data_IF_290539137707
#
_entry.id   IF_290539137707
#
_cell.length_a   1.000
_cell.length_b   1.000
_cell.length_c   1.000
_cell.angle_alpha   90.00
_cell.angle_beta   90.00
_cell.angle_gamma   90.00
#
_symmetry.space_group_name_H-M   'P 1'
#
loop_
_entity.id
_entity.type
_entity.pdbx_description
1 polymer ?
#
# COMPACT_ATOMS: atom_id res chain seq x y z
N UNK A 1 -17.61 48.78 -6.07
CA UNK A 1 -17.49 48.04 -5.07
C UNK A 1 -18.00 46.45 -5.06
N UNK A 2 -17.00 45.85 -5.16
CA UNK A 2 -15.79 45.03 -3.80
C UNK A 2 -16.61 43.91 -3.07
N UNK A 3 -16.90 42.93 -2.93
CA UNK A 3 -15.65 41.92 -2.78
C UNK A 3 -15.59 40.80 -2.99
N UNK A 4 -14.69 39.73 -3.60
CA UNK A 4 -13.30 39.28 -3.23
C UNK A 4 -13.51 37.89 -2.07
N UNK A 5 -12.66 37.21 -3.05
CA UNK A 5 -11.85 35.83 -2.24
C UNK A 5 -12.99 35.11 -1.69
N UNK A 6 -12.38 33.27 -1.58
CA UNK A 6 -11.23 32.55 -1.27
C UNK A 6 -11.54 31.30 -1.32
N UNK A 7 -11.62 30.49 -1.96
CA UNK A 7 -10.07 29.74 -0.87
C UNK A 7 -10.23 28.67 -0.03
N UNK A 8 -9.85 27.41 -0.44
CA UNK A 8 -9.38 26.28 0.21
C UNK A 8 -10.23 25.86 1.67
N UNK A 9 -10.17 24.58 1.29
CA UNK A 9 -9.82 23.47 2.42
C UNK A 9 -11.03 23.03 3.24
N UNK A 10 -11.55 22.13 2.65
CA UNK A 10 -11.54 20.96 3.70
C UNK A 10 -12.93 19.79 3.52
N UNK A 11 -12.70 18.52 2.77
CA UNK A 11 -13.35 17.64 2.72
C UNK A 11 -13.27 16.33 3.68
N UNK A 12 -12.61 17.61 5.04
CA UNK A 12 -12.74 16.69 6.33
C UNK A 12 -13.83 16.48 7.35
N UNK A 13 -15.06 16.30 6.58
CA UNK A 13 -16.15 15.91 7.20
C UNK A 13 -17.36 15.04 6.00
N UNK A 14 -16.90 13.71 6.05
CA UNK A 14 -17.52 12.99 5.46
C UNK A 14 -18.69 12.60 6.46
N UNK A 15 -20.24 13.17 6.07
CA UNK A 15 -21.37 13.32 6.34
C UNK A 15 -21.54 11.18 7.09
N UNK A 16 -21.97 11.51 8.25
CA UNK A 16 -22.67 9.73 8.67
C UNK A 16 -23.48 9.66 7.75
N UNK A 17 -24.44 10.34 6.97
CA UNK A 17 -25.31 10.15 6.15
C UNK A 17 -24.83 9.68 4.47
N UNK A 18 -23.43 9.35 4.46
CA UNK A 18 -23.34 9.26 3.04
C UNK A 18 -22.81 7.08 3.37
N UNK A 19 -22.71 7.13 4.94
CA UNK A 19 -22.82 5.01 4.79
C UNK A 19 -23.53 4.62 4.21
N UNK A 20 -24.99 5.75 3.89
CA UNK A 20 -26.31 4.66 3.39
C UNK A 20 -25.87 4.58 1.84
N UNK A 21 -24.74 5.34 1.11
CA UNK A 21 -24.56 5.08 0.05
C UNK A 21 -23.46 4.14 -0.66
N UNK A 22 -23.21 3.65 0.37
CA UNK A 22 -22.09 2.55 0.62
C UNK A 22 -22.78 0.99 0.41
N UNK A 23 -22.69 -0.06 -0.95
CA UNK A 23 -22.81 -0.69 -1.09
C UNK A 23 -22.77 -1.92 0.32
N UNK A 24 -23.67 -2.20 0.85
CA UNK A 24 -23.41 -3.50 2.32
C UNK A 24 -22.99 -4.63 1.41
N UNK A 25 -21.99 -4.97 0.70
CA UNK A 25 -20.80 -5.93 0.32
C UNK A 25 -20.46 -6.60 1.34
N UNK A 26 -21.07 -8.02 1.71
CA UNK A 26 -19.75 -9.20 2.32
C UNK A 26 -18.62 -9.20 1.39
N UNK A 27 -17.52 -8.64 1.47
CA UNK A 27 -16.11 -8.96 1.35
C UNK A 27 -16.54 -10.22 1.58
N UNK A 28 -16.25 -11.46 0.73
CA UNK A 28 -15.67 -12.69 0.58
C UNK A 28 -14.04 -12.84 1.12
N UNK A 29 -13.67 -13.41 1.65
CA UNK A 29 -12.20 -14.15 2.10
C UNK A 29 -11.84 -14.32 0.35
N UNK A 30 -10.23 -13.79 0.36
CA UNK A 30 -9.54 -14.44 -1.02
C UNK A 30 -9.32 -15.42 -0.79
N UNK A 31 -10.04 -16.90 -1.23
CA UNK A 31 -10.06 -18.11 -1.63
C UNK A 31 -8.42 -17.98 -2.52
N UNK A 32 -8.18 -19.38 -1.95
CA UNK A 32 -7.10 -19.69 -3.31
C UNK A 32 -5.43 -18.84 -3.22
N UNK A 33 -5.19 -17.84 -2.45
CA UNK A 33 -4.04 -17.59 -2.13
C UNK A 33 -3.37 -18.38 -1.10
N UNK A 34 -3.66 -18.71 -0.46
CA UNK A 34 -3.50 -19.81 0.52
C UNK A 34 -1.96 -20.91 0.45
N UNK A 35 -2.82 -21.50 -0.93
CA UNK A 35 -1.27 -22.30 -1.32
C UNK A 35 -1.03 -21.74 -2.67
N UNK A 36 -1.04 -20.31 -2.87
CA UNK A 36 0.46 -19.91 -3.86
C UNK A 36 1.88 -19.86 -2.87
N UNK A 37 2.54 -20.20 -3.62
CA UNK A 37 3.85 -19.85 -2.72
C UNK A 37 4.41 -18.67 -2.63
N UNK A 38 4.99 -17.98 -1.52
CA UNK A 38 5.48 -16.92 -1.89
C UNK A 38 6.51 -16.69 -2.11
N UNK A 39 7.06 -15.45 -2.87
CA UNK A 39 8.04 -15.48 -4.20
C UNK A 39 8.91 -13.98 -3.35
N UNK A 40 10.13 -14.39 -3.95
CA UNK A 40 11.01 -13.12 -3.47
C UNK A 40 10.47 -11.86 -3.74
N UNK A 41 10.53 -10.69 -3.45
CA UNK A 41 9.99 -9.04 -3.32
C UNK A 41 9.89 -8.87 -4.59
N UNK A 42 11.80 -9.09 -5.70
CA UNK A 42 11.44 -8.93 -6.10
C UNK A 42 10.58 -9.09 -7.61
N UNK A 43 10.60 -10.26 -7.25
CA UNK A 43 9.66 -10.89 -8.72
C UNK A 43 8.27 -10.66 -8.30
N UNK A 44 7.51 -10.53 -7.36
CA UNK A 44 6.48 -9.94 -7.34
C UNK A 44 6.30 -8.52 -7.61
N UNK A 45 7.14 -7.56 -7.66
CA UNK A 45 7.48 -6.37 -8.02
C UNK A 45 7.48 -5.65 -10.01
N UNK A 46 7.72 -7.34 -10.38
CA UNK A 46 8.39 -6.87 -11.84
C UNK A 46 6.90 -6.54 -12.66
N UNK A 47 5.57 -7.06 -12.43
CA UNK A 47 4.58 -6.19 -13.15
C UNK A 47 4.11 -5.50 -13.03
N UNK A 48 4.53 -4.65 -11.68
CA UNK A 48 4.42 -3.22 -11.24
C UNK A 48 5.46 -2.21 -11.77
N UNK A 49 6.25 -2.75 -12.30
CA UNK A 49 7.84 -1.99 -13.21
C UNK A 49 6.94 -0.85 -14.32
N UNK A 50 6.20 -1.60 -15.21
CA UNK A 50 5.37 -0.84 -16.37
C UNK A 50 4.68 0.49 -15.65
N UNK A 51 3.94 0.60 -14.21
CA UNK A 51 3.23 1.25 -13.79
C UNK A 51 4.14 2.24 -13.26
N UNK A 52 4.73 1.83 -12.53
CA UNK A 52 5.86 2.14 -11.49
C UNK A 52 7.49 2.16 -11.52
N UNK A 53 8.03 2.93 -12.70
CA UNK A 53 9.29 2.76 -13.47
C UNK A 53 10.02 2.54 -11.85
N UNK A 54 9.74 3.00 -11.05
CA UNK A 54 10.98 2.73 -9.92
C UNK A 54 11.12 1.97 -8.77
N UNK A 55 9.57 1.06 -9.04
CA UNK A 55 9.06 0.21 -8.13
C UNK A 55 10.49 -0.98 -7.49
N UNK A 56 11.40 -1.55 -8.67
CA UNK A 56 12.61 -2.20 -8.46
C UNK A 56 13.83 -1.60 -7.29
N UNK A 57 13.94 -0.07 -7.36
CA UNK A 57 14.69 0.36 -6.74
C UNK A 57 14.28 0.87 -4.85
N UNK A 58 12.86 0.88 -5.39
CA UNK A 58 12.46 1.02 -3.45
C UNK A 58 12.35 -0.54 -3.21
N UNK A 59 12.29 -1.37 -3.91
CA UNK A 59 12.04 -2.84 -3.34
C UNK A 59 13.38 -3.52 -2.75
N UNK A 60 14.46 -3.13 -3.70
CA UNK A 60 15.66 -3.19 -2.97
C UNK A 60 16.11 -2.29 -1.76
N UNK A 61 15.82 -1.34 -1.66
CA UNK A 61 16.40 -0.13 -0.50
C UNK A 61 15.68 -0.98 0.57
N UNK A 62 14.03 -1.49 0.51
CA UNK A 62 13.41 -1.79 1.66
C UNK A 62 14.04 -3.03 1.97
N UNK A 63 14.39 -4.43 1.29
CA UNK A 63 14.68 -4.86 1.24
C UNK A 63 16.78 -4.67 2.22
N UNK A 64 17.41 -3.75 1.91
CA UNK A 64 18.78 -3.76 2.48
C UNK A 64 18.68 -2.91 3.86
N UNK A 65 16.83 -2.51 3.76
CA UNK A 65 16.85 -2.02 5.22
C UNK A 65 16.10 -2.99 6.13
N UNK A 66 16.02 -4.30 6.00
CA UNK A 66 15.33 -5.21 6.47
C UNK A 66 16.37 -6.18 6.64
N UNK A 67 17.44 -6.01 6.15
CA UNK A 67 18.62 -7.18 6.42
C UNK A 67 18.92 -7.87 7.63
N UNK A 68 18.88 -6.93 8.66
CA UNK A 68 19.35 -6.89 10.28
C UNK A 68 18.18 -8.39 10.61
N UNK A 69 18.58 -9.36 10.99
CA UNK A 69 17.94 -10.69 11.70
C UNK A 69 16.86 -9.52 12.96
N UNK A 70 15.84 -10.26 12.31
CA UNK A 70 14.46 -9.91 13.32
C UNK A 70 13.82 -10.89 14.28
N UNK A 71 13.36 -10.13 15.50
CA UNK A 71 12.97 -11.25 16.40
C UNK A 71 11.37 -11.64 16.23
N UNK A 72 11.06 -11.37 14.95
CA UNK A 72 9.05 -11.66 15.09
C UNK A 72 9.13 -12.55 14.28
N UNK A 73 10.31 -13.06 13.60
CA UNK A 73 9.90 -15.42 12.99
C UNK A 73 9.80 -14.71 11.31
N UNK A 74 9.64 -13.03 11.03
CA UNK A 74 9.58 -13.12 9.65
C UNK A 74 11.04 -12.88 8.79
N UNK A 75 10.76 -13.31 7.44
CA UNK A 75 11.78 -13.41 6.34
C UNK A 75 11.90 -12.18 6.12
N UNK A 76 13.23 -11.73 5.72
CA UNK A 76 13.42 -10.14 4.67
C UNK A 76 12.02 -10.07 3.39
N UNK A 77 11.92 -11.25 2.70
CA UNK A 77 11.29 -10.54 1.77
C UNK A 77 9.67 -9.89 2.63
N UNK A 78 9.15 -10.65 3.37
CA UNK A 78 8.10 -10.17 3.90
C UNK A 78 7.77 -8.95 4.84
N UNK A 79 9.41 -8.65 5.20
CA UNK A 79 9.48 -7.42 6.10
C UNK A 79 10.15 -6.33 5.50
N UNK A 80 10.28 -6.76 3.82
CA UNK A 80 10.50 -5.36 3.10
C UNK A 80 9.39 -5.31 2.39
N UNK A 81 8.36 -6.19 1.99
CA UNK A 81 6.60 -5.90 1.29
C UNK A 81 6.24 -4.55 2.07
N UNK A 82 6.36 -5.20 3.33
CA UNK A 82 5.89 -4.12 4.94
C UNK A 82 6.44 -2.43 4.64
N UNK A 83 8.18 -2.89 4.48
CA UNK A 83 8.19 -1.69 4.47
C UNK A 83 8.29 -0.68 3.20
N UNK A 84 7.83 -1.60 1.77
CA UNK A 84 7.99 -1.12 0.83
C UNK A 84 6.49 -0.39 0.68
N UNK A 85 5.32 -1.06 1.10
CA UNK A 85 4.03 -0.44 0.94
C UNK A 85 4.09 0.85 2.18
N UNK A 86 4.90 1.10 3.65
CA UNK A 86 5.17 2.26 4.47
C UNK A 86 5.92 3.31 3.91
N UNK A 87 6.81 2.94 3.07
CA UNK A 87 7.87 3.72 2.36
C UNK A 87 7.22 5.32 2.10
N UNK A 88 8.12 6.53 1.69
CA UNK A 88 7.48 7.68 0.96
C UNK A 88 7.84 7.56 -0.61
N UNK A 89 6.83 7.57 -0.94
CA UNK A 89 7.50 7.20 -2.68
C UNK A 89 7.00 8.66 -3.41
#
# INVERSE_FOLDING_TARGET
MAEYIKGDNLDLFMRISDIVKEPIQTLIAIDDLQDVPLVPLEIAVESLTLFLPKIASYASTAKERCENPRSDGMSVDESAAIMLYTMGW
#
